data_IF_271850893625
#
_entry.id   IF_271850893625
#
_cell.length_a   1.000
_cell.length_b   1.000
_cell.length_c   1.000
_cell.angle_alpha   90.00
_cell.angle_beta   90.00
_cell.angle_gamma   90.00
#
_symmetry.space_group_name_H-M   'P 1'
#
loop_
_entity.id
_entity.type
_entity.pdbx_description
1 polymer ?
#
# COMPACT_ATOMS: atom_id res chain seq x y z
N UNK A 1 19.18 -10.98 -18.60
CA UNK A 1 20.31 -10.10 -17.56
C UNK A 1 21.33 -10.02 -18.81
N UNK A 2 21.56 -8.83 -19.50
CA UNK A 2 22.54 -8.30 -20.27
C UNK A 2 23.21 -8.18 -18.68
N UNK A 3 24.54 -8.06 -18.32
CA UNK A 3 25.17 -7.23 -17.68
C UNK A 3 25.58 -5.97 -17.87
N UNK A 4 25.34 -4.66 -17.55
CA UNK A 4 26.02 -3.41 -17.87
C UNK A 4 27.43 -3.02 -17.77
N UNK A 5 27.66 -2.69 -18.56
CA UNK A 5 29.58 -2.84 -19.04
C UNK A 5 29.94 -2.20 -18.06
N UNK A 6 31.36 -2.50 -17.26
CA UNK A 6 31.71 -2.15 -16.42
C UNK A 6 31.79 -0.58 -16.33
N UNK A 7 31.27 -0.07 -15.04
CA UNK A 7 31.74 1.49 -14.61
C UNK A 7 33.32 1.72 -14.89
N UNK A 8 33.99 1.94 -16.14
CA UNK A 8 35.71 2.38 -16.33
C UNK A 8 35.12 3.87 -16.04
N UNK A 9 36.04 4.66 -15.27
CA UNK A 9 35.66 5.82 -14.82
C UNK A 9 36.94 6.44 -15.96
N UNK A 10 37.80 6.30 -17.05
CA UNK A 10 38.63 6.32 -17.30
C UNK A 10 38.70 6.28 -19.52
N UNK A 11 39.02 7.30 -19.96
CA UNK A 11 38.86 7.66 -21.54
C UNK A 11 38.29 9.06 -21.94
N UNK A 12 38.80 9.54 -22.89
CA UNK A 12 38.27 10.42 -23.52
C UNK A 12 36.67 10.54 -23.44
N UNK A 13 35.69 9.14 -24.26
CA UNK A 13 34.13 9.08 -23.72
C UNK A 13 33.83 8.82 -22.62
N UNK A 14 34.17 9.41 -21.63
CA UNK A 14 33.60 9.00 -20.52
C UNK A 14 32.30 9.53 -19.82
N UNK A 15 32.49 10.71 -20.59
CA UNK A 15 31.01 11.76 -20.43
C UNK A 15 30.23 11.11 -21.17
N UNK A 16 30.32 10.97 -22.09
CA UNK A 16 29.10 10.15 -23.30
C UNK A 16 28.54 8.63 -22.47
N UNK A 17 29.79 8.24 -22.20
CA UNK A 17 29.19 6.67 -21.27
C UNK A 17 28.50 6.97 -20.18
N UNK A 18 28.70 7.78 -19.40
CA UNK A 18 28.26 8.15 -18.36
C UNK A 18 26.50 8.81 -18.62
N UNK A 19 26.38 9.77 -19.17
CA UNK A 19 25.22 10.26 -19.93
C UNK A 19 24.43 9.07 -20.57
N UNK A 20 25.36 7.92 -21.49
CA UNK A 20 24.19 6.99 -21.73
C UNK A 20 23.45 6.12 -20.91
N UNK A 21 24.73 6.00 -19.97
CA UNK A 21 23.80 5.19 -18.43
C UNK A 21 22.98 5.78 -17.75
N UNK A 22 22.94 7.36 -17.40
CA UNK A 22 21.56 7.80 -16.83
C UNK A 22 20.87 7.50 -17.56
N UNK A 23 20.97 7.62 -18.73
CA UNK A 23 19.95 7.75 -19.93
C UNK A 23 18.87 6.31 -19.67
N UNK A 24 19.52 4.68 -19.18
CA UNK A 24 19.30 3.92 -19.28
C UNK A 24 18.31 3.68 -18.10
N UNK A 25 19.16 4.38 -17.00
CA UNK A 25 18.42 4.23 -15.30
C UNK A 25 16.77 5.35 -15.48
N UNK A 26 16.99 6.51 -15.82
CA UNK A 26 16.15 7.05 -16.75
C UNK A 26 14.49 6.28 -16.97
N UNK A 27 15.06 6.07 -18.18
CA UNK A 27 14.36 4.62 -18.52
C UNK A 27 13.51 3.63 -18.05
N UNK A 28 14.07 3.02 -17.11
CA UNK A 28 14.22 2.31 -16.23
C UNK A 28 12.97 2.71 -15.03
N UNK A 29 13.49 3.62 -14.55
CA UNK A 29 12.33 4.41 -13.35
C UNK A 29 11.54 4.93 -13.82
N UNK A 30 11.30 5.52 -15.31
CA UNK A 30 10.17 5.56 -16.18
C UNK A 30 9.04 4.55 -16.56
N UNK A 31 10.11 3.15 -16.54
CA UNK A 31 9.17 1.99 -16.23
C UNK A 31 8.83 1.21 -15.23
N UNK A 32 9.00 2.37 -13.95
CA UNK A 32 8.63 2.06 -12.56
C UNK A 32 9.13 1.31 -11.76
N UNK A 33 10.89 0.99 -12.23
CA UNK A 33 11.60 0.58 -11.18
C UNK A 33 12.12 1.70 -9.89
N UNK A 34 11.72 1.32 -9.25
CA UNK A 34 11.69 1.88 -8.06
C UNK A 34 13.33 1.79 -7.53
N UNK A 35 14.26 1.40 -7.48
CA UNK A 35 15.48 1.08 -7.59
C UNK A 35 16.30 2.69 -8.17
N UNK A 36 15.90 2.42 -9.79
CA UNK A 36 16.25 3.40 -10.69
C UNK A 36 15.92 4.81 -10.14
N UNK A 37 14.46 4.80 -9.60
CA UNK A 37 13.94 6.37 -9.17
C UNK A 37 14.46 6.47 -8.17
N UNK A 38 15.04 5.42 -7.07
CA UNK A 38 15.86 5.81 -5.89
C UNK A 38 17.41 6.39 -6.11
N UNK A 39 17.85 5.45 -7.08
CA UNK A 39 19.40 6.46 -7.86
C UNK A 39 19.25 7.78 -8.26
N UNK A 40 18.17 7.91 -9.39
CA UNK A 40 18.11 9.56 -9.40
C UNK A 40 17.26 10.57 -8.31
N UNK A 41 16.77 9.73 -7.38
CA UNK A 41 16.47 10.53 -6.22
C UNK A 41 17.65 11.24 -5.78
N UNK A 42 18.52 10.93 -5.69
CA UNK A 42 20.01 10.92 -5.32
C UNK A 42 21.06 11.64 -6.21
N UNK A 43 21.04 10.88 -7.09
CA UNK A 43 22.04 11.10 -8.26
C UNK A 43 21.53 11.89 -8.79
N UNK A 44 20.34 12.45 -9.29
CA UNK A 44 19.80 13.57 -10.50
C UNK A 44 20.98 14.52 -10.76
N UNK A 45 20.50 15.13 -12.23
CA UNK A 45 21.05 16.15 -12.65
C UNK A 45 20.80 16.92 -12.27
N UNK A 46 19.94 17.58 -11.93
CA UNK A 46 19.33 18.33 -10.94
C UNK A 46 18.54 18.35 -9.86
N UNK A 47 17.77 19.78 -8.95
CA UNK A 47 17.00 19.55 -8.20
C UNK A 47 15.68 19.29 -8.41
N UNK A 48 15.32 19.90 -9.77
CA UNK A 48 14.13 19.18 -10.29
C UNK A 48 13.77 18.04 -10.39
N UNK A 49 14.54 17.29 -10.84
CA UNK A 49 14.72 15.61 -11.32
C UNK A 49 14.80 14.94 -10.08
N UNK A 50 15.31 15.32 -9.05
CA UNK A 50 16.00 14.91 -7.65
C UNK A 50 14.60 14.87 -6.93
N UNK A 51 14.09 16.00 -7.39
CA UNK A 51 12.51 15.66 -6.45
C UNK A 51 11.56 14.93 -7.15
N UNK A 52 11.61 15.33 -8.11
CA UNK A 52 10.13 14.49 -8.87
C UNK A 52 10.49 12.70 -8.87
N UNK A 53 11.46 12.22 -8.17
CA UNK A 53 11.67 10.85 -8.41
C UNK A 53 11.65 10.93 -6.49
N UNK A 54 11.93 11.60 -5.92
CA UNK A 54 12.03 11.63 -4.50
C UNK A 54 10.78 11.68 -4.21
N UNK A 55 9.30 12.23 -5.17
CA UNK A 55 8.03 12.59 -4.62
C UNK A 55 7.56 11.36 -5.02
N UNK A 56 7.92 10.48 -6.22
CA UNK A 56 7.66 9.04 -6.61
C UNK A 56 7.79 7.99 -5.65
N UNK A 57 8.79 8.05 -4.96
CA UNK A 57 9.25 7.47 -4.15
C UNK A 57 8.33 7.42 -2.87
N UNK A 58 7.81 8.77 -2.47
CA UNK A 58 6.70 9.52 -1.22
C UNK A 58 5.54 8.47 -1.99
N UNK A 59 5.63 8.65 -2.96
CA UNK A 59 4.10 8.40 -3.07
C UNK A 59 3.60 6.50 -2.69
N UNK A 60 5.04 5.84 -2.72
CA UNK A 60 4.74 4.22 -2.41
C UNK A 60 4.92 4.20 -0.77
N UNK A 61 5.51 5.16 -0.04
CA UNK A 61 5.58 5.23 1.09
C UNK A 61 7.52 5.27 1.33
N UNK A 62 8.03 5.61 0.70
CA UNK A 62 9.45 5.61 0.45
C UNK A 62 9.87 7.14 0.32
N UNK A 63 10.32 7.65 1.45
CA UNK A 63 10.49 9.46 2.15
C UNK A 63 12.15 9.47 1.89
N UNK A 64 12.83 8.52 2.42
CA UNK A 64 14.19 8.76 2.95
C UNK A 64 14.74 9.30 1.24
N UNK A 65 14.60 9.44 0.27
CA UNK A 65 15.57 10.12 -0.56
C UNK A 65 14.94 11.61 -0.62
N UNK A 66 13.12 11.84 -0.12
CA UNK A 66 13.01 13.23 0.35
C UNK A 66 13.17 13.70 1.46
N UNK A 67 13.48 13.19 2.64
CA UNK A 67 13.82 13.63 3.96
C UNK A 67 15.27 14.11 3.80
N UNK A 68 16.18 13.26 3.32
CA UNK A 68 17.32 13.53 3.03
C UNK A 68 17.83 15.49 1.81
N UNK A 69 16.69 15.35 0.97
CA UNK A 69 16.75 17.26 0.38
C UNK A 69 16.04 17.88 1.88
N UNK A 70 15.39 17.56 2.84
CA UNK A 70 14.62 18.15 3.25
C UNK A 70 15.25 18.93 4.63
N UNK A 71 16.45 17.80 5.09
CA UNK A 71 17.64 17.92 6.17
C UNK A 71 18.57 19.19 5.36
N UNK A 72 19.17 19.16 4.11
CA UNK A 72 19.75 20.37 3.80
C UNK A 72 19.51 21.83 3.27
N UNK A 73 20.29 22.39 4.48
CA UNK A 73 19.85 23.76 4.61
C UNK A 73 20.28 24.48 3.32
N UNK A 74 21.17 24.27 2.32
CA UNK A 74 21.31 24.64 0.87
C UNK A 74 19.21 24.60 0.30
N UNK A 75 18.63 23.37 0.64
CA UNK A 75 17.52 23.61 -0.38
C UNK A 75 16.56 24.21 0.32
N UNK A 76 16.15 24.83 1.39
CA UNK A 76 15.37 25.42 2.46
C UNK A 76 14.09 25.63 1.16
N UNK A 77 14.03 26.22 0.27
CA UNK A 77 13.02 26.07 -0.84
C UNK A 77 12.33 24.97 -1.07
N UNK A 78 13.10 23.45 -0.99
CA UNK A 78 12.11 22.51 -1.26
C UNK A 78 11.35 22.44 -0.36
N UNK A 79 11.95 22.29 1.01
CA UNK A 79 11.17 22.24 1.81
C UNK A 79 9.99 23.15 2.25
N UNK A 80 9.97 24.62 2.01
CA UNK A 80 9.06 25.56 2.35
C UNK A 80 7.84 24.34 0.80
N UNK A 81 8.26 23.90 0.34
CA UNK A 81 7.26 23.67 -0.95
C UNK A 81 6.52 22.41 -0.05
N UNK A 82 7.51 21.41 0.30
CA UNK A 82 6.84 20.05 0.94
C UNK A 82 5.80 20.56 1.72
N UNK A 83 5.84 21.50 2.92
CA UNK A 83 5.02 22.28 3.98
C UNK A 83 4.30 22.64 3.40
N UNK A 84 4.40 23.42 2.18
CA UNK A 84 2.90 23.93 1.96
C UNK A 84 2.15 23.00 0.99
N UNK A 85 2.75 21.94 0.69
CA UNK A 85 1.85 21.08 -0.50
C UNK A 85 1.12 19.94 0.92
N UNK A 86 1.84 19.84 2.09
CA UNK A 86 1.08 19.06 3.65
C UNK A 86 0.23 19.93 3.80
N UNK A 87 0.32 21.08 4.06
CA UNK A 87 -0.56 21.95 4.67
C UNK A 87 -2.00 22.23 3.48
N UNK A 88 -1.61 21.86 2.36
CA UNK A 88 -2.76 21.95 1.13
C UNK A 88 -3.45 20.90 0.93
N UNK A 89 -3.40 19.46 1.79
CA UNK A 89 -3.73 18.36 1.95
C UNK A 89 -2.78 17.12 1.10
N UNK A 90 -1.90 17.49 0.47
CA UNK A 90 -0.83 16.31 -0.18
C UNK A 90 -0.30 15.28 1.00
N UNK A 91 -1.03 14.11 0.80
CA UNK A 91 -1.15 13.23 1.51
C UNK A 91 0.82 12.25 1.60
N UNK A 92 0.75 12.48 0.72
CA UNK A 92 2.52 11.92 0.18
C UNK A 92 3.65 13.48 1.00
N UNK A 93 3.29 14.05 1.25
CA UNK A 93 3.91 15.38 1.71
C UNK A 93 3.51 15.47 3.30
N UNK A 94 2.41 15.43 3.35
CA UNK A 94 1.99 14.59 5.11
C UNK A 94 2.91 13.57 5.85
N UNK A 95 3.08 12.47 4.61
CA UNK A 95 3.74 11.46 5.56
C UNK A 95 5.65 11.44 5.37
N UNK A 96 6.20 12.47 4.31
CA UNK A 96 7.40 12.99 4.31
C UNK A 96 8.06 13.89 5.70
N UNK A 97 6.46 14.88 5.98
CA UNK A 97 6.68 15.70 7.09
C UNK A 97 6.85 14.72 8.48
N UNK A 98 6.15 14.13 8.42
CA UNK A 98 5.94 12.98 9.54
C UNK A 98 7.63 12.41 9.57
N UNK A 99 7.85 11.81 8.86
CA UNK A 99 9.06 11.45 9.01
C UNK A 99 10.48 12.42 9.44
N UNK A 100 10.55 13.54 8.90
CA UNK A 100 11.13 14.59 8.98
C UNK A 100 11.75 14.32 10.93
N UNK A 101 10.36 15.15 11.36
CA UNK A 101 9.81 15.82 12.75
C UNK A 101 10.67 14.15 13.58
N UNK A 102 9.92 13.19 12.94
CA UNK A 102 10.27 11.94 13.91
C UNK A 102 11.97 11.65 13.94
N UNK A 103 12.69 12.28 12.80
CA UNK A 103 13.84 11.61 13.13
C UNK A 103 14.63 11.80 13.88
N UNK A 104 14.15 13.31 15.21
CA UNK A 104 15.13 12.99 16.75
C UNK A 104 16.19 13.54 16.32
N UNK A 105 16.56 14.33 15.29
CA UNK A 105 17.69 14.53 15.03
C UNK A 105 18.14 15.92 16.09
N UNK A 106 19.52 15.38 16.48
CA UNK A 106 20.33 16.60 17.72
C UNK A 106 21.36 17.29 16.54
N UNK A 107 21.64 18.73 17.19
CA UNK A 107 23.10 19.16 16.47
C UNK A 107 23.82 18.73 18.11
N UNK A 108 24.80 19.35 17.96
CA UNK A 108 26.07 19.15 18.45
C UNK A 108 26.39 19.32 19.81
N UNK A 109 24.93 20.04 20.44
CA UNK A 109 24.82 20.47 21.68
C UNK A 109 23.95 19.04 22.41
N UNK A 110 23.56 18.22 21.61
CA UNK A 110 21.87 17.64 21.79
C UNK A 110 21.10 18.14 22.17
N UNK A 111 20.82 18.80 21.39
CA UNK A 111 19.67 20.28 21.29
C UNK A 111 18.74 19.36 20.11
N UNK A 112 17.47 18.95 19.96
CA UNK A 112 16.75 18.60 18.84
C UNK A 112 17.00 19.60 17.97
N UNK A 113 16.77 19.38 16.32
CA UNK A 113 17.05 20.10 15.47
C UNK A 113 15.34 20.64 15.46
N UNK A 114 14.60 19.59 15.47
CA UNK A 114 12.94 20.58 15.47
C UNK A 114 12.96 21.16 16.50
N UNK A 115 13.54 21.35 17.28
CA UNK A 115 12.89 22.67 18.70
C UNK A 115 13.68 24.38 18.31
N UNK A 116 14.29 24.11 17.42
CA UNK A 116 14.86 25.37 17.23
C UNK A 116 13.90 26.18 16.03
N UNK A 117 14.17 27.41 16.28
CA UNK A 117 13.43 28.01 15.49
C UNK A 117 14.50 28.59 14.11
N UNK A 118 13.61 28.47 12.85
CA UNK A 118 14.41 28.46 11.56
C UNK A 118 14.94 27.27 11.33
N UNK A 119 14.54 25.65 11.67
CA UNK A 119 15.65 24.82 11.54
C UNK A 119 15.29 24.13 9.71
N UNK A 120 16.49 23.97 9.22
CA UNK A 120 16.81 24.10 8.11
C UNK A 120 16.70 24.82 7.13
N UNK A 121 16.18 26.05 7.82
CA UNK A 121 16.06 26.97 6.72
C UNK A 121 14.30 27.50 6.64
N UNK A 122 13.43 26.61 6.35
CA UNK A 122 12.24 26.74 6.43
C UNK A 122 11.19 25.74 6.99
N UNK A 123 11.87 24.70 8.01
CA UNK A 123 10.91 23.79 9.20
C UNK A 123 10.69 24.95 10.54
N UNK A 124 9.36 24.67 10.44
CA UNK A 124 8.65 25.44 12.16
C UNK A 124 9.53 24.63 12.98
N UNK A 125 9.28 25.50 14.13
CA UNK A 125 10.30 24.90 15.17
C UNK A 125 8.48 24.15 16.35
N UNK A 126 8.86 22.99 17.34
CA UNK A 126 7.83 22.61 17.96
C UNK A 126 8.25 22.51 19.01
N UNK A 127 7.75 22.34 20.23
CA UNK A 127 8.04 22.14 21.25
C UNK A 127 8.34 20.50 21.73
N UNK A 128 7.42 19.74 21.07
CA UNK A 128 7.00 18.35 20.60
C UNK A 128 7.26 17.56 19.82
N UNK A 129 8.25 17.41 18.95
CA UNK A 129 8.82 16.79 17.49
C UNK A 129 7.97 15.40 17.21
N UNK A 130 8.05 14.38 18.21
CA UNK A 130 7.51 13.47 18.07
C UNK A 130 5.98 13.73 17.97
N UNK A 131 4.87 14.18 18.80
CA UNK A 131 3.73 14.43 18.68
C UNK A 131 3.39 15.16 17.33
N UNK A 132 4.53 16.31 17.16
CA UNK A 132 3.79 17.03 15.58
C UNK A 132 4.27 15.79 14.30
N UNK A 133 4.88 14.55 14.42
CA UNK A 133 5.13 13.97 13.64
C UNK A 133 4.09 12.94 13.50
N UNK A 134 3.65 12.84 14.46
CA UNK A 134 2.83 11.58 14.98
C UNK A 134 1.07 12.47 14.23
N UNK A 135 0.91 13.80 14.53
CA UNK A 135 -0.11 14.21 13.87
C UNK A 135 0.10 14.26 12.14
N UNK A 136 1.16 14.91 11.68
CA UNK A 136 1.24 15.12 10.23
C UNK A 136 1.09 13.28 9.68
N UNK A 137 1.48 12.16 10.22
CA UNK A 137 1.04 10.76 9.77
C UNK A 137 -0.57 10.50 10.27
N UNK A 138 -1.15 10.93 10.92
CA UNK A 138 -2.85 10.91 11.21
C UNK A 138 -3.28 11.57 10.28
N UNK A 139 -2.99 12.59 10.07
CA UNK A 139 -3.30 13.99 8.60
C UNK A 139 -3.83 13.12 7.12
N UNK A 140 -2.06 12.17 7.14
CA UNK A 140 -1.90 11.80 5.77
C UNK A 140 -2.89 10.38 5.79
N UNK A 141 -3.43 9.76 7.34
CA UNK A 141 -4.16 8.40 7.14
C UNK A 141 -5.59 9.13 6.67
N UNK A 142 -6.09 10.22 7.13
CA UNK A 142 -7.12 10.58 7.37
C UNK A 142 -7.85 10.69 6.00
N UNK A 143 -6.45 11.27 5.04
CA UNK A 143 -6.54 11.59 3.39
C UNK A 143 -6.69 10.53 2.61
N UNK A 144 -6.62 8.89 3.31
CA UNK A 144 -6.87 7.75 2.65
C UNK A 144 -5.47 7.48 2.29
N UNK A 145 -4.53 7.89 2.59
CA UNK A 145 -3.74 7.47 2.10
C UNK A 145 -2.33 6.31 2.42
N UNK A 146 -3.11 5.11 1.66
CA UNK A 146 -2.49 3.48 1.94
C UNK A 146 -1.10 3.80 2.60
N UNK A 147 0.48 4.49 1.49
CA UNK A 147 1.57 4.25 2.77
C UNK A 147 1.56 4.66 3.79
N UNK A 148 0.52 5.86 4.33
CA UNK A 148 0.70 6.07 5.77
C UNK A 148 -0.40 5.42 6.34
N UNK A 149 -1.16 5.02 5.99
CA UNK A 149 -1.99 3.59 6.83
C UNK A 149 -1.15 2.36 7.22
N UNK A 150 -0.38 1.70 6.47
CA UNK A 150 0.52 0.78 6.40
C UNK A 150 1.98 1.56 7.28
N UNK A 151 2.19 2.88 7.55
CA UNK A 151 2.88 3.04 8.46
C UNK A 151 2.76 2.91 10.04
N UNK A 152 1.12 3.96 9.67
CA UNK A 152 0.40 4.03 10.83
C UNK A 152 0.40 2.41 11.82
N UNK A 153 0.11 1.47 10.87
CA UNK A 153 -0.18 -0.22 10.76
C UNK A 153 0.76 -0.42 12.38
N UNK A 154 2.05 -0.63 11.45
CA UNK A 154 3.39 -0.69 11.98
C UNK A 154 3.62 -0.40 13.25
N UNK A 155 3.54 0.62 13.44
CA UNK A 155 3.74 1.51 14.26
C UNK A 155 2.93 1.21 15.67
N UNK A 156 1.68 0.58 15.61
CA UNK A 156 0.80 0.55 16.45
C UNK A 156 0.51 -0.98 17.11
N UNK A 157 0.78 -1.86 15.93
CA UNK A 157 1.32 -3.41 15.84
C UNK A 157 1.27 -3.96 17.52
N UNK A 158 2.51 -3.94 17.88
CA UNK A 158 2.67 -4.46 18.95
C UNK A 158 1.87 -3.86 19.94
N UNK A 159 1.18 -3.07 20.61
CA UNK A 159 0.37 -2.48 21.40
C UNK A 159 -1.14 -2.65 21.02
N UNK A 160 -1.70 -2.62 19.68
CA UNK A 160 -3.11 -2.42 19.28
C UNK A 160 -2.73 -3.20 17.88
N UNK A 161 -2.99 -4.58 17.83
CA UNK A 161 -2.83 -5.45 16.52
C UNK A 161 -4.17 -5.13 15.94
N UNK A 162 -5.40 -4.95 16.38
CA UNK A 162 -6.48 -4.96 15.98
C UNK A 162 -6.72 -3.97 15.30
N UNK A 163 -6.14 -2.53 15.98
CA UNK A 163 -6.33 -1.68 14.99
C UNK A 163 -5.18 -1.17 13.95
N UNK A 164 -4.02 -2.03 14.36
CA UNK A 164 -3.10 -2.17 12.88
C UNK A 164 -3.90 -2.78 11.43
N UNK A 165 -4.95 -4.10 12.15
CA UNK A 165 -5.34 -4.46 10.96
C UNK A 165 -6.34 -3.98 10.37
N UNK A 166 -7.17 -3.33 10.70
CA UNK A 166 -8.54 -2.21 10.28
C UNK A 166 -7.42 -0.87 9.60
N UNK A 167 -6.86 -0.36 9.83
CA UNK A 167 -5.96 0.71 9.31
C UNK A 167 -4.99 -0.60 8.20
N UNK A 168 -4.49 -1.57 8.10
CA UNK A 168 -4.29 -1.89 6.46
C UNK A 168 -5.42 -2.39 6.06
N UNK A 169 -6.33 -3.04 6.21
CA UNK A 169 -7.38 -2.70 5.27
C UNK A 169 -7.78 -1.60 4.53
N UNK A 170 -8.18 -0.46 5.73
CA UNK A 170 -8.41 0.37 5.19
C UNK A 170 -7.52 1.14 4.05
N UNK A 171 -6.43 0.48 4.03
CA UNK A 171 -5.15 0.91 2.77
C UNK A 171 -5.23 -0.09 1.38
N UNK A 172 -5.46 -1.29 2.17
CA UNK A 172 -5.59 -2.13 0.86
C UNK A 172 -6.75 -1.83 0.00
N UNK A 173 -8.09 -1.04 0.70
CA UNK A 173 -9.45 -0.49 -0.07
C UNK A 173 -9.25 0.86 -0.57
N UNK A 174 -8.19 1.07 -0.19
CA UNK A 174 -7.91 2.88 -1.56
C UNK A 174 -7.35 2.40 -2.37
N UNK A 175 -7.81 2.86 -3.42
CA UNK A 175 -7.43 2.74 -4.84
C UNK A 175 -7.33 3.83 -5.79
N UNK A 176 -6.28 4.14 -6.58
CA UNK A 176 -5.45 3.30 -6.92
C UNK A 176 -4.29 2.85 -6.17
N UNK A 177 -3.91 1.60 -5.87
CA UNK A 177 -2.46 1.71 -4.85
C UNK A 177 -1.30 0.90 -5.50
N UNK A 178 -0.38 1.26 -5.71
CA UNK A 178 1.31 0.50 -5.96
C UNK A 178 0.65 -0.32 -5.48
N UNK A 179 1.21 -1.51 -6.60
CA UNK A 179 1.60 -2.89 -6.19
C UNK A 179 2.23 -3.37 -5.53
N UNK A 180 3.79 -2.41 -5.23
CA UNK A 180 4.57 -2.63 -3.73
C UNK A 180 3.81 -2.76 -2.70
N UNK A 181 3.49 -1.35 -2.70
CA UNK A 181 2.00 -0.94 -1.33
C UNK A 181 1.26 -2.21 -0.61
N UNK A 182 0.80 -2.98 -1.89
CA UNK A 182 -0.40 -3.76 -2.18
C UNK A 182 0.04 -4.85 -1.55
N UNK A 183 1.68 -5.18 -2.21
CA UNK A 183 2.07 -6.58 -1.44
C UNK A 183 2.43 -6.23 -0.36
N UNK A 184 3.37 -5.29 0.39
CA UNK A 184 3.50 -5.29 1.55
C UNK A 184 2.33 -4.62 2.62
N UNK A 185 1.39 -4.54 2.31
CA UNK A 185 0.48 -4.09 3.00
C UNK A 185 -0.25 -5.70 3.22
N UNK A 186 -0.65 -6.72 2.22
CA UNK A 186 -0.93 -8.20 2.15
C UNK A 186 -0.14 -8.96 3.08
N UNK A 187 1.25 -8.98 3.29
CA UNK A 187 1.95 -9.44 3.87
C UNK A 187 2.04 -9.02 5.42
N UNK A 188 1.50 -7.80 5.86
CA UNK A 188 1.58 -7.31 7.21
C UNK A 188 0.06 -7.45 7.89
N UNK A 189 -0.90 -7.79 6.75
CA UNK A 189 -2.48 -8.82 6.98
C UNK A 189 -1.95 -9.61 7.42
N UNK A 190 -1.89 -10.66 6.64
CA UNK A 190 -1.61 -11.98 7.18
C UNK A 190 -0.80 -11.99 8.39
N UNK A 191 0.17 -11.31 8.08
CA UNK A 191 0.95 -11.50 9.86
C UNK A 191 -0.22 -10.55 10.98
N UNK A 192 -0.85 -9.98 10.65
CA UNK A 192 -1.54 -9.53 11.71
C UNK A 192 -2.89 -10.38 11.80
N UNK A 193 -3.37 -11.43 11.16
CA UNK A 193 -4.23 -12.38 11.01
C UNK A 193 -3.23 -13.16 11.89
N UNK A 194 -2.76 -13.80 12.02
CA UNK A 194 -1.55 -15.10 12.56
C UNK A 194 -1.65 -14.55 13.80
N UNK A 195 -0.88 -13.05 14.43
CA UNK A 195 -0.99 -12.64 15.84
C UNK A 195 -1.98 -12.66 16.21
N UNK A 196 -3.02 -12.40 15.94
CA UNK A 196 -4.27 -12.14 16.39
C UNK A 196 -5.26 -13.53 16.68
N UNK A 197 -4.77 -14.85 15.86
CA UNK A 197 -5.11 -16.37 15.91
C UNK A 197 -6.43 -16.12 14.74
N UNK A 198 -6.52 -15.00 14.47
CA UNK A 198 -7.75 -14.97 13.18
C UNK A 198 -7.39 -15.89 12.03
N UNK A 199 -8.29 -16.77 11.70
CA UNK A 199 -7.74 -17.66 10.73
C UNK A 199 -9.34 -17.25 9.55
N UNK A 200 -8.60 -17.29 8.19
CA UNK A 200 -9.89 -16.63 7.10
C UNK A 200 -11.41 -17.64 7.09
N UNK A 201 -11.27 -18.99 7.55
CA UNK A 201 -12.03 -19.73 8.01
C UNK A 201 -13.31 -19.86 9.23
N UNK A 202 -12.76 -19.42 10.32
CA UNK A 202 -13.54 -19.28 11.60
C UNK A 202 -14.12 -18.04 11.71
N UNK A 203 -13.15 -16.65 11.54
CA UNK A 203 -13.85 -15.30 11.46
C UNK A 203 -14.96 -14.69 10.70
N UNK A 204 -15.07 -15.72 9.15
CA UNK A 204 -15.69 -15.17 8.07
C UNK A 204 -17.21 -15.19 8.65
N UNK A 205 -17.62 -15.98 9.09
CA UNK A 205 -19.12 -16.09 10.12
C UNK A 205 -19.48 -14.87 10.58
N UNK A 206 -18.51 -14.44 11.50
CA UNK A 206 -18.92 -12.94 12.40
C UNK A 206 -18.33 -11.89 11.44
N UNK A 207 -17.35 -11.95 10.73
CA UNK A 207 -17.31 -10.53 9.69
C UNK A 207 -18.61 -10.65 8.82
N UNK A 208 -19.12 -11.92 8.08
CA UNK A 208 -20.23 -11.24 8.01
C UNK A 208 -21.59 -10.88 8.41
N UNK A 209 -21.96 -11.35 9.85
CA UNK A 209 -22.77 -10.53 10.71
C UNK A 209 -22.64 -9.20 11.16
N UNK A 210 -21.01 -8.58 11.29
CA UNK A 210 -21.06 -7.72 11.53
C UNK A 210 -20.79 -6.35 10.09
N UNK A 211 -20.33 -7.08 9.47
CA UNK A 211 -20.11 -6.42 8.06
C UNK A 211 -19.92 -7.23 6.63
N UNK A 212 -21.20 -7.21 6.27
CA UNK A 212 -21.21 -8.14 4.95
C UNK A 212 -20.79 -7.42 3.70
N UNK A 213 -20.75 -6.43 3.63
CA UNK A 213 -20.33 -5.57 2.46
C UNK A 213 -18.49 -5.70 1.96
N UNK A 214 -17.75 -6.20 3.87
CA UNK A 214 -15.99 -6.57 3.28
C UNK A 214 -16.39 -7.98 3.56
N UNK A 215 -17.38 -8.95 3.84
CA UNK A 215 -17.31 -10.35 4.00
C UNK A 215 -17.24 -11.12 2.59
N UNK A 216 -18.46 -10.06 1.59
CA UNK A 216 -18.43 -10.48 0.03
C UNK A 216 -17.29 -9.84 -0.55
N UNK A 217 -16.30 -9.08 -0.49
CA UNK A 217 -15.16 -8.68 -0.97
C UNK A 217 -13.69 -9.73 -0.72
N UNK A 218 -14.13 -9.96 0.88
CA UNK A 218 -13.32 -10.95 1.22
C UNK A 218 -13.13 -12.54 0.55
N UNK A 219 -14.94 -12.89 0.26
CA UNK A 219 -15.08 -13.95 -0.35
C UNK A 219 -14.61 -14.09 -1.85
N UNK A 220 -14.53 -12.49 -2.07
CA UNK A 220 -14.17 -12.26 -4.08
C UNK A 220 -13.17 -12.49 -3.79
N UNK A 221 -12.00 -12.14 -2.91
CA UNK A 221 -10.81 -12.58 -3.15
C UNK A 221 -10.30 -13.98 -3.11
N UNK A 222 -10.84 -14.93 -2.20
CA UNK A 222 -10.56 -16.15 -2.05
C UNK A 222 -10.82 -16.87 -3.00
N UNK A 223 -12.16 -16.62 -3.62
CA UNK A 223 -13.05 -17.19 -5.02
C UNK A 223 -11.90 -16.88 -6.12
N UNK A 224 -10.89 -16.15 -6.38
CA UNK A 224 -10.11 -15.95 -7.59
C UNK A 224 -8.83 -16.86 -7.52
N UNK A 225 -8.56 -17.40 -6.34
CA UNK A 225 -8.10 -18.86 -6.22
C UNK A 225 -7.86 -19.94 -6.32
N UNK A 226 -9.61 -19.71 -6.75
CA UNK A 226 -10.56 -20.89 -6.96
C UNK A 226 -11.01 -21.97 -5.53
N UNK A 227 -11.23 -20.96 -4.58
CA UNK A 227 -11.09 -21.51 -3.27
C UNK A 227 -12.77 -21.99 -3.59
N UNK A 228 -13.06 -23.34 -3.26
CA UNK A 228 -14.61 -24.21 -3.73
C UNK A 228 -15.44 -23.20 -2.44
N UNK A 229 -15.34 -23.36 -0.95
CA UNK A 229 -15.81 -22.90 -0.08
C UNK A 229 -16.10 -21.17 -0.31
N UNK A 230 -15.43 -20.49 -0.51
CA UNK A 230 -15.57 -19.15 -0.75
C UNK A 230 -16.54 -18.66 -1.84
N UNK A 231 -16.24 -19.70 -3.46
CA UNK A 231 -17.18 -19.51 -4.43
C UNK A 231 -18.73 -19.97 -3.85
N UNK A 232 -19.20 -20.87 -2.96
CA UNK A 232 -20.41 -20.87 -2.35
C UNK A 232 -21.02 -20.07 -1.72
N UNK A 233 -19.81 -19.34 -0.75
CA UNK A 233 -20.58 -18.16 0.21
C UNK A 233 -21.00 -16.93 -0.81
N UNK A 234 -19.93 -16.49 -1.77
CA UNK A 234 -20.16 -15.81 -2.44
C UNK A 234 -21.95 -15.87 -3.49
N UNK A 235 -22.06 -17.24 -3.91
CA UNK A 235 -23.04 -17.10 -4.32
C UNK A 235 -24.65 -17.26 -3.72
N UNK A 236 -24.00 -17.69 -2.44
CA UNK A 236 -25.42 -17.23 -1.16
C UNK A 236 -25.17 -15.64 -1.27
N UNK A 237 -24.25 -15.06 -1.24
CA UNK A 237 -24.52 -13.83 -1.18
C UNK A 237 -24.92 -13.38 -1.52
N UNK A 238 -24.75 -13.18 -3.05
CA UNK A 238 -25.18 -13.49 -4.31
C UNK A 238 -26.82 -13.22 -4.34
N UNK A 239 -26.93 -14.31 -4.09
CA UNK A 239 -28.50 -14.96 -4.00
C UNK A 239 -29.00 -14.28 -3.42
N UNK A 240 -28.53 -14.17 -1.97
CA UNK A 240 -29.65 -13.78 -1.05
C UNK A 240 -29.46 -11.97 -0.51
N UNK A 241 -28.39 -11.36 -1.84
CA UNK A 241 -28.32 -9.98 -1.40
C UNK A 241 -27.58 -9.68 -0.30
N UNK A 242 -26.49 -10.09 0.37
CA UNK A 242 -25.76 -10.07 1.56
C UNK A 242 -25.01 -8.97 1.19
N UNK A 243 -24.41 -7.87 1.77
CA UNK A 243 -23.25 -6.81 1.29
C UNK A 243 -23.63 -6.32 -0.02
N UNK A 244 -24.40 -6.44 -0.70
CA UNK A 244 -24.80 -5.79 -1.86
C UNK A 244 -26.10 -6.04 -2.60
N UNK A 245 -26.61 -5.45 -3.57
CA UNK A 245 -27.39 -6.21 -4.60
C UNK A 245 -27.69 -7.38 -4.90
N UNK A 246 -28.49 -7.93 -4.80
CA UNK A 246 -28.89 -9.32 -5.09
C UNK A 246 -28.98 -9.07 -6.61
N UNK A 247 -28.26 -10.66 -7.07
CA UNK A 247 -27.51 -10.60 -8.13
C UNK A 247 -27.67 -11.86 -8.57
N UNK A 248 -28.60 -12.46 -9.27
CA UNK A 248 -28.77 -14.04 -9.21
C UNK A 248 -28.15 -14.33 -10.20
N UNK A 249 -27.87 -13.57 -11.64
CA UNK A 249 -26.78 -13.95 -12.88
C UNK A 249 -25.25 -14.43 -12.05
N UNK A 250 -24.85 -13.74 -11.19
CA UNK A 250 -23.37 -14.14 -10.86
C UNK A 250 -23.94 -14.84 -9.67
N UNK A 251 -24.89 -14.70 -8.69
CA UNK A 251 -24.99 -16.23 -7.72
C UNK A 251 -25.10 -17.45 -8.60
N UNK A 252 -25.38 -17.73 -9.27
CA UNK A 252 -25.27 -18.70 -10.58
C UNK A 252 -23.92 -18.89 -11.06
N UNK A 253 -23.15 -18.06 -11.87
CA UNK A 253 -21.90 -18.18 -11.76
C UNK A 253 -21.23 -18.82 -11.14
N UNK A 254 -20.72 -18.20 -9.95
CA UNK A 254 -20.54 -18.79 -8.95
C UNK A 254 -20.37 -20.12 -8.29
N UNK A 255 -21.68 -20.50 -8.33
CA UNK A 255 -22.41 -22.02 -7.96
C UNK A 255 -21.87 -22.73 -9.00
N UNK A 256 -21.66 -22.83 -10.36
CA UNK A 256 -21.45 -23.54 -11.40
C UNK A 256 -20.09 -23.98 -11.36
N UNK A 257 -18.84 -22.75 -10.74
CA UNK A 257 -18.01 -22.60 -10.22
C UNK A 257 -17.34 -23.52 -9.30
N UNK A 258 -18.02 -23.26 -8.10
CA UNK A 258 -18.09 -24.70 -7.14
C UNK A 258 -18.19 -25.67 -7.32
N UNK A 259 -19.25 -26.30 -8.00
CA UNK A 259 -19.66 -27.25 -8.31
C UNK A 259 -18.51 -27.56 -9.52
N UNK A 260 -18.11 -27.26 -9.93
CA UNK A 260 -17.28 -27.46 -11.38
C UNK A 260 -15.68 -27.39 -10.55
N UNK A 261 -15.17 -26.61 -9.28
CA UNK A 261 -14.36 -27.20 -9.08
C UNK A 261 -13.71 -28.09 -7.83
N UNK A 262 -14.92 -27.92 -7.33
CA UNK A 262 -14.76 -29.37 -6.10
C UNK A 262 -16.14 -30.17 -5.98
N UNK A 263 -16.97 -30.48 -6.70
CA UNK A 263 -18.13 -31.35 -6.91
C UNK A 263 -19.02 -30.43 -5.41
N UNK A 264 -19.00 -29.63 -5.23
CA UNK A 264 -19.47 -28.84 -3.56
C UNK A 264 -21.26 -29.62 -4.11
N UNK A 265 -21.46 -30.17 -2.88
CA UNK A 265 -22.90 -30.97 -3.10
C UNK A 265 -24.38 -29.59 -2.80
N UNK A 266 -23.97 -28.94 -2.03
CA UNK A 266 -24.49 -27.19 -1.75
C UNK A 266 -25.16 -26.70 -2.65
N UNK A 267 -23.97 -26.14 -3.53
CA UNK A 267 -24.10 -25.60 -4.82
C UNK A 267 -24.91 -26.22 -5.89
N UNK A 268 -24.36 -27.53 -6.12
CA UNK A 268 -25.07 -28.41 -7.06
C UNK A 268 -26.32 -28.49 -6.53
N UNK A 269 -27.02 -28.54 -5.51
CA UNK A 269 -28.28 -29.00 -5.22
C UNK A 269 -29.00 -27.36 -5.41
N UNK A 270 -28.39 -26.46 -5.12
CA UNK A 270 -28.84 -24.77 -5.32
C UNK A 270 -28.86 -24.95 -6.40
N UNK A 271 -28.06 -25.33 -7.33
CA UNK A 271 -28.20 -24.83 -8.78
C UNK A 271 -30.00 -25.97 -9.32
N UNK A 272 -29.99 -26.79 -8.82
CA UNK A 272 -31.01 -27.44 -9.23
C UNK A 272 -32.16 -27.27 -8.82
N UNK A 273 -32.15 -26.44 -7.42
CA UNK A 273 -33.57 -26.14 -7.00
C UNK A 273 -34.14 -24.77 -7.37
N UNK A 274 -33.30 -24.01 -7.88
CA UNK A 274 -33.24 -22.49 -8.24
C UNK A 274 -33.56 -21.98 -9.21
N UNK A 275 -32.09 -23.14 -10.26
CA UNK A 275 -32.48 -22.68 -11.94
C UNK A 275 -32.95 -24.07 -12.89
N UNK A 276 -33.14 -25.26 -11.95
CA UNK A 276 -33.76 -26.15 -12.80
C UNK A 276 -32.47 -27.20 -13.48
N UNK A 277 -31.29 -26.80 -12.65
CA UNK A 277 -29.93 -27.52 -13.92
C UNK A 277 -29.73 -28.81 -12.87
N UNK A 278 -30.67 -29.90 -14.12
CA UNK A 278 -31.02 -31.69 -13.60
C UNK A 278 -29.43 -32.07 -13.93
N UNK A 279 -28.52 -31.28 -14.40
CA UNK A 279 -27.39 -32.45 -15.05
C UNK A 279 -26.01 -32.07 -13.59
N UNK A 280 -26.37 -31.40 -13.08
CA UNK A 280 -26.00 -31.08 -11.67
C UNK A 280 -26.73 -32.33 -10.56
N UNK A 281 -28.02 -33.06 -10.70
CA UNK A 281 -28.85 -33.98 -10.13
C UNK A 281 -27.65 -35.00 -10.49
N UNK A 282 -26.96 -35.39 -10.87
CA UNK A 282 -25.84 -36.97 -11.15
C UNK A 282 -24.52 -36.53 -10.55
N UNK A 283 -23.87 -37.23 -9.86
CA UNK A 283 -22.52 -36.87 -10.32
C UNK A 283 -21.58 -36.69 -11.26
N UNK A 284 -20.72 -36.55 -11.51
CA UNK A 284 -19.48 -36.42 -12.68
C UNK A 284 -19.40 -38.05 -12.76
N UNK A 285 -19.22 -39.05 -12.11
CA UNK A 285 -19.33 -40.28 -12.17
C UNK A 285 -20.52 -41.38 -11.50
N UNK A 286 -21.29 -41.02 -11.88
CA UNK A 286 -22.79 -42.19 -12.03
C UNK A 286 -22.88 -42.03 -13.65
#
# INVERSE_FOLDING_TARGET
MRLLPPWNYEGDDRDERFAAGVSVIRQAAEAGSLDAADYLAHGGADDDERMRWSRLLADVGETGPLTSHLTDSDRATIGALVLAAGRNGEAWAMLALSDVYGMGMENGDGVNVATLDGSFGWMPAVADPDAEARRWLELAVAAGFGPAQLRLAGDVRAGEPARALELVEAGLASEPLHPLVRQRAERLRATLMDELGLSMEEDMADIEATDPVRARALYAQAAAEADVDALRELGRMCEEGIGGPVDLDAAKEHYEQAAEFGADHYARTRLVERWGLDWYAVGPDE
#
